data_IF_506904770291
#
_entry.id   IF_506904770291
#
_cell.length_a   1.000
_cell.length_b   1.000
_cell.length_c   1.000
_cell.angle_alpha   90.00
_cell.angle_beta   90.00
_cell.angle_gamma   90.00
#
_symmetry.space_group_name_H-M   'P 1'
#
loop_
_entity.id
_entity.type
_entity.pdbx_description
1 polymer ?
#
# COMPACT_ATOMS: atom_id res chain seq x y z
N UNK A 1 -20.36 8.22 -14.79
CA UNK A 1 -19.59 8.74 -13.76
C UNK A 1 -18.31 7.65 -13.95
N UNK A 2 -17.38 8.56 -14.24
CA UNK A 2 -16.41 7.59 -14.24
C UNK A 2 -15.02 8.03 -12.97
N UNK A 3 -14.72 6.12 -12.41
CA UNK A 3 -14.06 6.65 -11.21
C UNK A 3 -13.02 6.40 -11.58
N UNK A 4 -11.73 7.34 -10.89
CA UNK A 4 -10.32 7.33 -10.47
C UNK A 4 -9.48 6.27 -9.57
N UNK A 5 -9.07 5.07 -10.33
CA UNK A 5 -8.24 4.59 -9.16
C UNK A 5 -6.78 4.37 -9.23
N UNK A 6 -6.08 4.53 -7.85
CA UNK A 6 -5.27 4.15 -7.72
C UNK A 6 -4.62 3.05 -7.08
N UNK A 7 -3.19 2.45 -7.92
CA UNK A 7 -2.88 0.94 -7.90
C UNK A 7 -1.11 1.33 -7.27
N UNK A 8 -1.02 0.46 -6.28
CA UNK A 8 0.01 0.29 -5.30
C UNK A 8 0.40 -1.07 -5.58
N UNK A 9 1.58 -1.04 -5.28
CA UNK A 9 2.39 -2.47 -5.50
C UNK A 9 3.71 -2.36 -5.32
N UNK A 10 4.82 -3.16 -4.56
CA UNK A 10 5.99 -4.01 -4.25
C UNK A 10 6.53 -2.95 -3.27
N UNK A 11 6.00 -2.13 -2.38
CA UNK A 11 6.41 -1.18 -1.79
C UNK A 11 7.94 -2.34 -0.83
N UNK A 12 7.46 -3.86 -0.86
CA UNK A 12 8.96 -3.97 -0.18
C UNK A 12 9.76 -3.43 1.03
N UNK A 13 8.65 -3.38 2.01
CA UNK A 13 9.50 -2.26 3.20
C UNK A 13 9.60 -0.46 2.73
N UNK A 14 9.62 -0.26 1.29
CA UNK A 14 10.15 1.31 1.23
C UNK A 14 8.86 2.31 2.07
N UNK A 15 9.33 2.38 3.21
CA UNK A 15 8.49 3.40 4.05
C UNK A 15 8.56 5.19 3.04
N UNK A 16 10.02 5.04 2.64
CA UNK A 16 10.20 6.39 2.75
C UNK A 16 9.18 6.90 0.72
N UNK A 17 9.23 5.44 0.28
CA UNK A 17 8.71 5.75 -0.94
C UNK A 17 7.09 5.54 -1.21
N UNK A 18 6.77 5.25 -0.20
CA UNK A 18 5.16 5.00 0.34
C UNK A 18 4.63 6.13 0.59
N UNK A 19 5.36 6.88 1.66
CA UNK A 19 5.12 8.40 2.28
C UNK A 19 4.74 9.19 0.46
N UNK A 20 6.03 9.22 -0.34
CA UNK A 20 6.26 10.15 -1.25
C UNK A 20 4.48 10.00 -2.20
N UNK A 21 4.68 8.36 -2.50
CA UNK A 21 3.38 8.45 -3.01
C UNK A 21 1.73 9.24 -2.77
N UNK A 22 1.71 8.73 -1.28
CA UNK A 22 1.04 9.22 -0.26
C UNK A 22 0.56 11.00 -0.50
N UNK A 23 1.45 11.24 -0.57
CA UNK A 23 1.79 12.73 -0.82
C UNK A 23 1.12 13.41 -2.26
N UNK A 24 1.52 12.33 -3.24
CA UNK A 24 1.13 12.41 -4.48
C UNK A 24 -0.15 12.62 -4.58
N UNK A 25 -0.88 11.53 -4.06
CA UNK A 25 -2.31 10.95 -4.08
C UNK A 25 -3.06 12.45 -3.06
N UNK A 26 -2.85 12.73 -2.04
CA UNK A 26 -3.25 14.42 -1.45
C UNK A 26 -3.11 15.46 -2.46
N UNK A 27 -2.49 15.02 -3.33
CA UNK A 27 -2.24 16.58 -4.61
C UNK A 27 -3.15 15.96 -5.65
N UNK A 28 -3.42 14.82 -5.69
CA UNK A 28 -3.91 14.19 -6.98
C UNK A 28 -5.51 13.02 -6.36
N UNK A 29 -6.26 13.72 -6.72
CA UNK A 29 -7.58 13.01 -5.51
C UNK A 29 -8.10 11.85 -6.47
N UNK A 30 -7.70 10.59 -6.14
CA UNK A 30 -8.68 9.40 -6.83
C UNK A 30 -9.77 9.00 -5.78
N UNK A 31 -10.73 8.61 -6.55
CA UNK A 31 -12.27 7.33 -5.58
C UNK A 31 -11.37 6.75 -4.65
N UNK A 32 -10.89 5.56 -4.69
CA UNK A 32 -9.89 5.17 -3.63
C UNK A 32 -9.07 4.15 -4.60
N UNK A 33 -8.19 3.35 -3.53
CA UNK A 33 -6.35 2.99 -3.75
C UNK A 33 -7.03 1.27 -3.82
N UNK A 34 -6.32 0.67 -4.82
CA UNK A 34 -6.01 -0.57 -4.57
C UNK A 34 -4.03 -0.77 -4.19
N UNK A 35 -3.87 -1.94 -3.32
CA UNK A 35 -2.80 -2.42 -3.16
C UNK A 35 -2.95 -4.10 -3.82
N UNK A 36 -1.81 -4.14 -4.60
CA UNK A 36 -1.48 -5.57 -5.35
C UNK A 36 -0.70 -5.72 -4.37
N UNK A 37 -0.07 -6.28 -3.57
CA UNK A 37 0.54 -7.22 -2.39
C UNK A 37 2.28 -6.56 -2.94
N UNK A 38 2.99 -7.40 -2.04
CA UNK A 38 4.32 -7.03 -1.76
C UNK A 38 4.79 -6.09 -1.31
N UNK A 39 4.24 -5.58 0.18
CA UNK A 39 4.35 -5.33 1.19
C UNK A 39 5.68 -5.10 1.63
N UNK A 40 5.88 -6.19 2.14
CA UNK A 40 7.10 -6.79 3.05
C UNK A 40 8.44 -6.74 2.04
N UNK A 41 9.49 -6.33 2.51
CA UNK A 41 11.45 -6.47 2.27
C UNK A 41 11.76 -7.59 3.18
N UNK A 42 12.95 -7.67 2.65
CA UNK A 42 14.21 -8.10 3.81
C UNK A 42 14.40 -7.75 5.22
N UNK A 43 13.35 -7.14 5.48
CA UNK A 43 13.66 -6.48 6.96
C UNK A 43 12.32 -6.64 7.67
N UNK A 44 12.31 -6.40 9.03
CA UNK A 44 11.19 -6.37 10.31
C UNK A 44 10.06 -5.75 9.12
N UNK A 45 8.84 -6.99 9.48
CA UNK A 45 7.19 -6.17 8.81
C UNK A 45 7.10 -5.03 9.98
N UNK A 46 7.20 -3.60 9.63
CA UNK A 46 6.18 -2.82 10.26
C UNK A 46 4.85 -2.44 9.95
N UNK A 47 4.33 -2.32 11.07
CA UNK A 47 2.80 -1.93 10.79
C UNK A 47 2.42 -0.19 10.14
N UNK A 48 3.22 0.33 10.34
CA UNK A 48 3.54 1.71 9.94
C UNK A 48 3.24 1.65 8.45
N UNK A 49 3.63 0.35 7.71
CA UNK A 49 3.25 0.60 6.12
C UNK A 49 1.61 0.53 5.70
N UNK A 50 1.09 -0.47 6.57
CA UNK A 50 -0.27 -0.24 6.63
C UNK A 50 -0.94 0.67 7.20
N UNK A 51 -1.12 1.33 8.73
CA UNK A 51 -1.26 2.63 8.81
C UNK A 51 -1.07 3.88 7.31
N UNK A 52 0.31 3.77 6.72
CA UNK A 52 0.03 4.78 5.71
C UNK A 52 -0.85 4.35 4.36
N UNK A 53 -1.30 3.41 4.26
CA UNK A 53 -1.84 2.79 3.17
C UNK A 53 -3.48 3.18 3.32
N UNK A 54 -3.90 3.05 4.79
CA UNK A 54 -5.25 3.15 5.13
C UNK A 54 -5.26 4.89 5.39
N UNK A 55 -4.41 5.77 4.88
CA UNK A 55 -4.36 7.20 4.62
C UNK A 55 -5.13 7.45 3.64
N UNK A 56 -5.23 6.51 2.50
CA UNK A 56 -5.74 7.09 1.21
C UNK A 56 -6.78 6.30 0.44
N UNK A 57 -7.37 5.96 1.93
CA UNK A 57 -8.85 4.87 1.15
C UNK A 57 -8.32 3.70 0.26
N UNK A 58 -7.37 2.83 0.75
CA UNK A 58 -6.93 1.49 0.16
C UNK A 58 -8.74 0.73 1.01
N UNK A 59 -8.90 0.26 -0.67
CA UNK A 59 -10.47 -0.87 -0.45
C UNK A 59 -10.04 -2.38 -0.48
N UNK A 60 -8.98 -2.22 -1.40
CA UNK A 60 -8.45 -3.23 -1.58
C UNK A 60 -7.36 -4.03 -1.44
N UNK A 61 -6.95 -4.70 -1.02
CA UNK A 61 -5.37 -5.79 -0.36
C UNK A 61 -5.66 -7.02 -0.95
N UNK A 62 -4.40 -7.13 -1.76
CA UNK A 62 -4.33 -8.56 -2.22
C UNK A 62 -2.95 -9.10 -2.10
N UNK A 63 -2.60 -10.32 -1.62
CA UNK A 63 -1.28 -10.35 -1.11
C UNK A 63 -0.36 -10.68 -2.35
N UNK A 64 0.73 -10.36 -2.24
CA UNK A 64 2.22 -10.72 -2.73
C UNK A 64 2.35 -12.12 -2.52
N UNK A 65 3.61 -12.62 -3.59
CA UNK A 65 4.30 -13.83 -3.08
C UNK A 65 4.80 -13.52 -1.61
N UNK A 66 5.86 -12.18 -1.90
CA UNK A 66 6.24 -11.83 -0.60
C UNK A 66 5.34 -11.79 0.70
N UNK A 67 4.34 -11.48 0.62
CA UNK A 67 3.86 -11.59 1.84
C UNK A 67 3.06 -12.56 2.32
N UNK A 68 3.08 -13.87 1.34
CA UNK A 68 2.68 -14.93 1.73
C UNK A 68 2.63 -16.08 3.29
N UNK A 69 4.05 -15.48 3.66
CA UNK A 69 4.64 -15.90 5.19
C UNK A 69 4.03 -15.01 6.39
N UNK A 70 3.08 -13.94 6.43
CA UNK A 70 2.74 -13.17 6.68
C UNK A 70 1.21 -12.82 7.13
N UNK A 71 0.22 -13.98 7.54
CA UNK A 71 -0.51 -14.63 7.22
C UNK A 71 -2.07 -13.75 8.33
N UNK A 72 -0.83 -12.94 9.85
CA UNK A 72 -1.57 -13.10 10.88
C UNK A 72 -1.52 -10.98 11.16
N UNK A 73 -1.09 -10.39 10.27
CA UNK A 73 -0.52 -8.53 10.34
C UNK A 73 0.74 -8.62 10.48
N UNK A 74 1.73 -9.06 9.14
CA UNK A 74 2.64 -8.21 8.79
C UNK A 74 2.56 -7.38 7.51
#
# INVERSE_FOLDING_TARGET
MTKRIALISDIHGNQTALEAVIDDLHKHPVDETWFLGDLLGPGPATDVLFDLLEQVNTTIFLNGNWDTDCFYRC
#
